data_IF_822768165452
#
_entry.id   IF_822768165452
#
_cell.length_a   1.000
_cell.length_b   1.000
_cell.length_c   1.000
_cell.angle_alpha   90.00
_cell.angle_beta   90.00
_cell.angle_gamma   90.00
#
_symmetry.space_group_name_H-M   'P 1'
#
loop_
_entity.id
_entity.type
_entity.pdbx_description
1 polymer ?
#
# COMPACT_ATOMS: atom_id res chain seq x y z
N UNK A 1 0.02 32.93 -1.13
CA UNK A 1 0.72 31.94 0.13
C UNK A 1 2.42 31.72 -0.34
N UNK A 2 2.92 31.56 0.92
CA UNK A 2 4.25 32.14 1.22
C UNK A 2 4.57 30.16 0.17
N UNK A 3 6.34 30.16 0.35
CA UNK A 3 6.69 29.53 -0.72
C UNK A 3 7.04 28.70 0.24
N UNK A 4 7.04 28.71 1.63
CA UNK A 4 6.83 26.91 2.47
C UNK A 4 5.69 26.61 2.06
N UNK A 5 4.40 26.96 2.75
CA UNK A 5 2.84 26.69 2.64
C UNK A 5 2.87 25.73 0.91
N UNK A 6 3.15 26.29 -0.09
CA UNK A 6 3.22 25.79 -1.43
C UNK A 6 3.85 24.66 -1.28
N UNK A 7 4.96 24.32 -0.91
CA UNK A 7 5.80 23.21 -0.72
C UNK A 7 5.10 21.80 -0.31
N UNK A 8 4.67 22.85 1.45
CA UNK A 8 4.06 21.30 2.07
C UNK A 8 2.49 20.93 1.37
N UNK A 9 1.77 21.74 0.58
CA UNK A 9 0.77 21.10 -0.33
C UNK A 9 1.09 20.39 -1.35
N UNK A 10 2.08 21.10 -2.08
CA UNK A 10 2.55 19.90 -3.30
C UNK A 10 2.77 18.67 -2.56
N UNK A 11 4.01 18.78 -1.92
CA UNK A 11 4.19 17.47 -1.43
C UNK A 11 3.33 16.44 -0.54
N UNK A 12 2.32 17.28 -0.05
CA UNK A 12 0.93 15.97 0.48
C UNK A 12 0.11 15.72 -0.50
N UNK A 13 0.01 16.61 -1.65
CA UNK A 13 -0.66 16.12 -2.65
C UNK A 13 -0.42 14.97 -3.77
N UNK A 14 1.48 15.11 -3.56
CA UNK A 14 2.06 14.38 -4.72
C UNK A 14 2.54 12.67 -3.63
N UNK A 15 2.15 12.99 -2.22
CA UNK A 15 2.25 11.78 -1.37
C UNK A 15 0.48 10.67 -1.99
N UNK A 16 -0.08 11.59 -1.70
CA UNK A 16 -1.77 11.26 -1.83
C UNK A 16 -1.54 10.53 -3.14
N UNK A 17 -1.28 10.82 -4.18
CA UNK A 17 -1.32 10.47 -5.17
C UNK A 17 -0.91 9.40 -5.63
N UNK A 18 0.45 9.45 -4.69
CA UNK A 18 1.18 7.98 -5.05
C UNK A 18 0.30 6.96 -3.64
N UNK A 19 0.20 7.26 -2.83
CA UNK A 19 -1.00 5.96 -2.40
C UNK A 19 -2.36 5.81 -2.84
N UNK A 20 -2.76 6.96 -3.72
CA UNK A 20 -3.67 6.06 -4.71
C UNK A 20 -3.30 5.18 -5.53
N UNK A 21 -2.14 5.53 -6.57
CA UNK A 21 -1.49 4.28 -7.26
C UNK A 21 -1.42 3.12 -6.94
N UNK A 22 -0.61 3.04 -5.47
CA UNK A 22 -0.32 2.02 -4.88
C UNK A 22 -1.43 1.21 -4.28
N UNK A 23 -2.64 1.58 -4.59
CA UNK A 23 -3.91 1.26 -4.07
C UNK A 23 -4.56 0.57 -5.34
N UNK A 24 -5.07 1.57 -6.09
CA UNK A 24 -4.94 1.25 -7.57
C UNK A 24 -3.86 -0.42 -8.21
N UNK A 25 -2.82 -0.57 -7.75
CA UNK A 25 -1.99 -1.21 -7.97
C UNK A 25 -2.03 -2.71 -7.65
N UNK A 26 -2.34 -2.18 -6.53
CA UNK A 26 -2.68 -3.46 -5.50
C UNK A 26 -4.70 -4.52 -5.81
N UNK A 27 -5.28 -2.97 -5.84
CA UNK A 27 -6.56 -4.14 -6.14
C UNK A 27 -5.87 -4.44 -8.18
N UNK A 28 -5.44 -3.85 -8.90
CA UNK A 28 -5.21 -4.64 -10.09
C UNK A 28 -5.21 -5.50 -10.14
N UNK A 29 -3.55 -6.11 -8.65
CA UNK A 29 -2.93 -7.24 -8.98
C UNK A 29 -3.97 -8.47 -8.20
N UNK A 30 -4.51 -7.31 -7.39
CA UNK A 30 -5.60 -8.73 -6.74
C UNK A 30 -6.57 -9.34 -7.46
N UNK A 31 -7.13 -8.49 -8.27
CA UNK A 31 -8.25 -8.79 -9.37
C UNK A 31 -7.58 -9.44 -10.81
N UNK A 32 -6.64 -9.64 -10.86
CA UNK A 32 -5.98 -10.14 -12.12
C UNK A 32 -5.66 -9.27 -13.71
N UNK A 33 -5.95 -8.04 -13.18
CA UNK A 33 -5.95 -6.69 -14.21
C UNK A 33 -4.65 -6.86 -14.64
N UNK A 34 -3.59 -6.59 -13.30
CA UNK A 34 -2.49 -6.53 -13.74
C UNK A 34 -1.66 -7.90 -13.87
N UNK A 35 -1.36 -8.87 -14.66
CA UNK A 35 -0.89 -10.01 -14.66
C UNK A 35 0.74 -9.80 -14.27
N UNK A 36 1.17 -11.07 -13.87
CA UNK A 36 2.50 -11.30 -13.55
C UNK A 36 3.81 -10.72 -14.29
N UNK A 37 3.98 -9.36 -14.45
CA UNK A 37 5.25 -8.88 -14.90
C UNK A 37 6.75 -8.38 -14.14
N UNK A 38 7.21 -7.15 -14.62
CA UNK A 38 8.67 -7.05 -13.79
C UNK A 38 8.60 -5.96 -12.85
N UNK A 39 7.73 -4.79 -13.20
CA UNK A 39 8.03 -3.44 -12.26
C UNK A 39 6.94 -3.30 -11.36
N UNK A 40 5.73 -4.20 -10.97
CA UNK A 40 4.61 -3.67 -10.12
C UNK A 40 4.36 -5.21 -9.43
N UNK A 41 4.26 -5.49 -7.55
CA UNK A 41 3.71 -6.19 -7.02
C UNK A 41 4.77 -6.87 -5.63
N UNK A 42 4.33 -8.08 -5.66
CA UNK A 42 5.30 -8.33 -4.33
C UNK A 42 6.74 -9.16 -5.01
N UNK A 43 7.53 -8.99 -4.87
CA UNK A 43 8.53 -10.20 -5.56
C UNK A 43 9.11 -11.09 -4.62
N UNK A 44 8.35 -12.21 -4.40
CA UNK A 44 8.87 -13.13 -3.32
C UNK A 44 9.52 -14.34 -3.95
N UNK A 45 9.80 -15.25 -3.62
CA UNK A 45 10.05 -16.64 -4.55
C UNK A 45 8.55 -17.43 -4.49
N UNK A 46 7.95 -16.86 -3.70
CA UNK A 46 6.68 -17.90 -3.37
C UNK A 46 5.70 -17.02 -5.02
N UNK A 47 5.62 -15.58 -4.32
CA UNK A 47 4.61 -14.73 -5.47
C UNK A 47 4.83 -15.06 -7.04
N UNK A 48 6.42 -15.41 -7.15
CA UNK A 48 6.86 -15.34 -8.21
C UNK A 48 6.82 -16.62 -8.86
N UNK A 49 6.40 -17.87 -7.95
CA UNK A 49 6.34 -18.92 -8.87
C UNK A 49 5.91 -19.58 -10.02
N UNK A 50 4.14 -19.01 -10.01
CA UNK A 50 3.41 -19.25 -10.95
C UNK A 50 1.95 -18.50 -11.04
N UNK A 51 1.37 -18.19 -12.34
CA UNK A 51 1.08 -17.08 -12.32
C UNK A 51 -0.50 -16.90 -11.33
N UNK A 52 -0.74 -18.58 -10.69
CA UNK A 52 -1.75 -19.15 -9.80
C UNK A 52 -1.48 -18.35 -8.71
N UNK A 53 -0.04 -18.57 -8.11
CA UNK A 53 0.61 -18.08 -7.05
C UNK A 53 0.89 -16.50 -7.33
N UNK A 54 0.77 -15.97 -8.46
CA UNK A 54 0.74 -14.22 -8.42
C UNK A 54 -0.38 -13.83 -8.01
N UNK A 55 -1.62 -14.17 -8.47
CA UNK A 55 -3.00 -13.30 -8.71
C UNK A 55 -3.40 -13.87 -6.59
N UNK A 56 -3.34 -15.06 -6.43
CA UNK A 56 -3.49 -15.63 -5.17
C UNK A 56 -2.90 -14.89 -3.74
N UNK A 57 -1.76 -14.82 -3.99
CA UNK A 57 -0.76 -14.37 -3.23
C UNK A 57 -1.29 -13.03 -3.34
N UNK A 58 -1.50 -12.24 -4.56
CA UNK A 58 -2.08 -10.80 -4.30
C UNK A 58 -3.44 -10.03 -3.70
N UNK A 59 -4.22 -11.00 -4.35
CA UNK A 59 -5.77 -11.12 -3.97
C UNK A 59 -5.47 -11.25 -2.72
N UNK A 60 -5.39 -12.27 -1.61
CA UNK A 60 -5.33 -12.00 -0.46
C UNK A 60 -4.51 -10.85 0.22
N UNK A 61 -3.16 -10.43 -0.81
CA UNK A 61 -2.96 -9.08 0.26
C UNK A 61 -3.42 -8.14 -0.15
N UNK A 62 -4.42 -7.99 -1.36
CA UNK A 62 -4.62 -6.57 -1.50
C UNK A 62 -5.55 -5.83 -0.01
N UNK A 63 -6.60 -6.79 0.14
CA UNK A 63 -7.58 -5.66 1.04
C UNK A 63 -6.72 -4.60 2.28
N UNK A 64 -5.97 -5.46 2.94
CA UNK A 64 -5.11 -4.81 4.13
C UNK A 64 -4.18 -3.64 3.68
N UNK A 65 -3.56 -4.10 2.20
CA UNK A 65 -2.54 -3.29 1.52
C UNK A 65 -3.33 -1.60 0.98
N UNK A 66 -4.76 -2.15 0.49
CA UNK A 66 -5.08 -0.88 0.57
C UNK A 66 -6.19 0.02 1.86
N UNK A 67 -6.37 -0.52 2.33
CA UNK A 67 -6.88 -0.04 3.57
C UNK A 67 -5.28 0.99 4.31
N UNK A 68 -4.90 0.45 4.12
CA UNK A 68 -3.41 0.91 4.98
C UNK A 68 -2.75 2.41 3.72
N UNK A 69 -3.11 2.04 2.61
CA UNK A 69 -2.63 3.14 1.38
C UNK A 69 -3.89 4.54 2.12
N UNK A 70 -5.14 4.15 1.88
CA UNK A 70 -6.19 4.82 1.85
C UNK A 70 -6.02 5.88 3.23
N UNK A 71 -6.16 4.58 4.28
CA UNK A 71 -5.59 5.58 5.66
C UNK A 71 -4.93 6.95 5.68
N UNK A 72 -3.57 6.12 5.15
CA UNK A 72 -2.30 7.11 4.77
C UNK A 72 -2.42 8.67 4.23
N UNK A 73 -3.27 8.38 3.04
CA UNK A 73 -3.63 8.67 2.48
C UNK A 73 -4.46 10.19 2.77
N UNK A 74 -5.30 10.04 3.73
CA UNK A 74 -6.24 10.28 4.70
C UNK A 74 -5.52 11.24 5.52
N UNK A 75 -4.65 10.43 6.42
CA UNK A 75 -3.82 11.50 7.66
C UNK A 75 -3.10 12.75 6.95
N UNK A 76 -2.49 12.29 5.68
CA UNK A 76 -1.11 12.76 5.02
C UNK A 76 -2.28 14.44 4.70
N UNK A 77 -3.40 14.23 4.10
CA UNK A 77 -4.11 15.08 3.07
C UNK A 77 -4.19 16.07 4.70
N UNK A 78 -5.25 15.79 5.52
CA UNK A 78 -5.66 15.94 6.96
C UNK A 78 -4.64 16.97 7.18
N UNK A 79 -3.35 16.23 7.64
CA UNK A 79 -2.07 17.40 7.96
C UNK A 79 -2.26 18.36 6.59
N UNK A 80 -1.46 18.25 5.66
CA UNK A 80 -1.52 19.25 4.82
C UNK A 80 -2.61 20.14 4.87
N UNK A 81 -3.88 20.02 5.07
CA UNK A 81 -4.74 21.09 5.03
C UNK A 81 -4.62 21.61 6.13
N UNK A 82 -4.24 20.67 7.35
CA UNK A 82 -4.48 21.81 8.59
C UNK A 82 -3.37 22.30 8.52
N UNK A 83 -1.94 22.21 8.18
CA UNK A 83 -1.07 22.84 8.23
C UNK A 83 -1.39 24.58 7.35
N UNK A 84 -2.04 24.48 6.35
CA UNK A 84 -2.90 25.66 5.14
C UNK A 84 -3.14 26.65 6.28
N UNK A 85 -4.48 25.65 7.23
CA UNK A 85 -5.11 26.58 7.97
C UNK A 85 -4.81 27.11 9.65
N UNK A 86 -3.39 26.24 9.77
CA UNK A 86 -3.26 26.73 11.25
C UNK A 86 -1.44 27.28 11.18
N UNK A 87 -1.08 27.97 9.96
CA UNK A 87 0.30 28.04 10.25
C UNK A 87 1.58 28.50 11.09
N UNK A 88 0.56 28.01 12.76
CA UNK A 88 1.57 28.52 13.68
C UNK A 88 1.35 27.10 13.95
N UNK A 89 1.04 26.11 13.97
CA UNK A 89 1.27 24.27 13.88
C UNK A 89 2.26 24.00 13.02
N UNK A 90 3.47 24.42 12.68
CA UNK A 90 4.26 23.97 11.75
C UNK A 90 4.49 22.27 11.76
N UNK A 91 4.79 21.79 12.42
CA UNK A 91 4.60 20.33 12.97
C UNK A 91 3.56 19.58 12.57
N UNK A 92 2.46 20.09 12.32
CA UNK A 92 1.65 19.26 11.69
C UNK A 92 1.47 18.37 10.72
N UNK A 93 2.28 19.31 9.74
CA UNK A 93 2.46 18.37 8.34
C UNK A 93 3.81 17.08 8.69
N UNK A 94 4.40 17.23 9.14
CA UNK A 94 5.67 16.51 9.08
C UNK A 94 5.05 15.18 10.29
N UNK A 95 4.69 15.63 11.18
CA UNK A 95 3.85 14.38 11.82
C UNK A 95 2.65 13.44 11.41
N UNK A 96 2.56 14.21 10.30
CA UNK A 96 0.87 13.85 9.69
C UNK A 96 1.58 12.78 8.49
N UNK A 97 2.33 13.21 7.65
CA UNK A 97 3.47 12.53 6.79
C UNK A 97 4.16 11.04 7.62
N UNK A 98 5.04 11.54 8.81
CA UNK A 98 5.34 9.82 9.46
C UNK A 98 4.08 9.32 9.80
N UNK A 99 3.27 9.60 10.39
CA UNK A 99 2.22 8.79 10.78
C UNK A 99 1.31 8.02 9.70
N UNK A 100 1.14 8.83 8.26
CA UNK A 100 0.69 8.43 7.05
C UNK A 100 1.84 6.97 6.90
N UNK A 101 2.96 7.41 6.61
CA UNK A 101 3.75 6.46 6.18
C UNK A 101 4.00 4.94 7.40
N UNK A 102 4.07 5.55 8.05
CA UNK A 102 3.67 4.14 9.02
C UNK A 102 2.72 3.81 9.02
N UNK A 103 1.43 4.04 8.85
CA UNK A 103 -0.16 3.54 8.76
C UNK A 103 0.18 2.61 7.24
N UNK A 104 0.77 2.68 6.31
CA UNK A 104 0.92 2.67 4.71
C UNK A 104 1.94 1.33 5.22
N UNK A 105 2.79 1.46 6.30
CA UNK A 105 3.90 0.33 6.13
C UNK A 105 3.07 -0.79 6.92
N UNK A 106 2.32 -0.59 7.94
CA UNK A 106 1.78 -1.72 8.51
C UNK A 106 0.62 -2.28 7.80
N UNK A 107 -0.13 -1.59 7.21
CA UNK A 107 -0.84 -2.62 5.83
C UNK A 107 -0.49 -3.21 4.97
N UNK A 108 0.96 -2.68 4.34
CA UNK A 108 1.43 -3.17 3.43
C UNK A 108 2.03 -4.52 4.05
N UNK A 109 2.90 -4.84 5.29
CA UNK A 109 3.37 -5.64 6.12
C UNK A 109 2.12 -6.49 6.51
N UNK A 110 0.85 -6.35 6.85
CA UNK A 110 -0.15 -7.12 6.98
C UNK A 110 -0.79 -7.80 5.61
N UNK A 111 -0.69 -7.02 4.63
CA UNK A 111 -0.88 -7.21 3.09
C UNK A 111 -0.26 -9.00 2.55
N UNK A 112 1.03 -8.29 3.16
CA UNK A 112 2.15 -9.25 2.53
C UNK A 112 2.06 -10.88 3.21
N UNK A 113 2.13 -11.04 4.86
CA UNK A 113 1.91 -11.60 6.08
C UNK A 113 0.49 -12.62 5.30
N UNK A 114 -0.52 -11.86 4.91
CA UNK A 114 -1.93 -12.70 4.61
C UNK A 114 -0.84 -13.57 3.30
N UNK A 115 -0.65 -12.86 2.28
CA UNK A 115 -0.64 -13.19 0.78
C UNK A 115 0.55 -14.45 0.96
N UNK A 116 1.92 -14.34 1.99
CA UNK A 116 2.46 -15.63 2.06
C UNK A 116 1.89 -16.49 3.24
N UNK A 117 0.73 -16.45 3.92
CA UNK A 117 -0.31 -17.34 4.40
C UNK A 117 -0.77 -18.33 3.75
N UNK A 118 -1.76 -17.73 2.23
CA UNK A 118 -2.27 -18.04 1.45
C UNK A 118 -1.47 -19.11 1.02
N UNK A 119 -0.17 -18.49 0.51
CA UNK A 119 0.71 -19.36 -0.43
C UNK A 119 1.02 -20.81 0.10
N UNK A 120 1.66 -20.23 1.53
CA UNK A 120 2.46 -21.87 2.34
C UNK A 120 1.21 -22.85 2.42
N UNK A 121 -0.16 -22.15 2.63
CA UNK A 121 -1.21 -23.40 2.05
C UNK A 121 -1.64 -23.97 0.93
N UNK A 122 -0.94 -23.36 0.38
CA UNK A 122 -1.59 -23.93 -1.39
C UNK A 122 -0.73 -24.95 -2.06
N UNK A 123 1.23 -24.45 -1.19
CA UNK A 123 1.73 -25.58 -1.62
C UNK A 123 1.85 -26.69 -0.19
N UNK A 124 0.71 -26.87 0.07
CA UNK A 124 0.94 -28.11 1.63
C UNK A 124 -0.12 -28.65 0.99
N UNK A 125 -0.91 -28.32 1.07
CA UNK A 125 -2.36 -29.01 0.10
C UNK A 125 -1.66 -29.68 -1.28
N UNK A 126 -0.83 -28.81 -1.82
CA UNK A 126 -0.51 -30.29 -3.16
C UNK A 126 0.13 -31.24 -2.44
N UNK A 127 0.93 -31.28 -1.49
CA UNK A 127 1.68 -32.46 -0.75
C UNK A 127 0.62 -33.08 -0.10
N UNK A 128 0.13 -33.14 0.63
CA UNK A 128 -1.29 -33.73 0.65
C UNK A 128 -2.27 -34.48 -0.12
N UNK A 129 -2.56 -34.14 -1.38
CA UNK A 129 -3.16 -34.70 -2.17
C UNK A 129 -2.54 -36.14 -2.77
N UNK A 130 -0.89 -36.17 -3.00
CA UNK A 130 -0.36 -37.15 -3.52
C UNK A 130 -0.18 -38.52 -2.30
N UNK A 131 -0.72 -38.25 -1.25
CA UNK A 131 -1.11 -39.50 -0.32
C UNK A 131 -2.29 -40.35 -0.36
#
# INVERSE_FOLDING_TARGET
MNGEALTELITSLFLVLIMAGLAWSMKAAGTGQLKRNAWIGIRTASFSHCDECWLLGHHAASHKGIIGCVAAAVIIAAGGVAALLAPSLDYLQPVSLMLGVLVMLVGLLLGMRDGNTMLAKMHTDELGADR
#
